data_IF_235549269887
#
_entry.id   IF_235549269887
#
_cell.length_a   1.000
_cell.length_b   1.000
_cell.length_c   1.000
_cell.angle_alpha   90.00
_cell.angle_beta   90.00
_cell.angle_gamma   90.00
#
_symmetry.space_group_name_H-M   'P 1'
#
loop_
_entity.id
_entity.type
_entity.pdbx_description
1 polymer ?
#
# COMPACT_ATOMS: atom_id res chain seq x y z
N UNK A 1 -47.22 -22.17 -16.46
CA UNK A 1 -46.41 -21.37 -14.77
C UNK A 1 -45.45 -21.95 -15.13
N UNK A 2 -44.64 -21.49 -15.79
CA UNK A 2 -42.69 -22.22 -15.78
C UNK A 2 -42.46 -22.93 -14.26
N UNK A 3 -42.06 -23.83 -14.21
CA UNK A 3 -40.81 -24.38 -13.08
C UNK A 3 -40.29 -23.74 -12.50
N UNK A 4 -40.15 -23.69 -11.58
CA UNK A 4 -39.01 -22.84 -10.02
C UNK A 4 -37.52 -23.46 -9.91
N UNK A 5 -37.15 -23.23 -9.66
CA UNK A 5 -35.87 -23.61 -8.50
C UNK A 5 -35.20 -22.57 -7.58
N UNK A 6 -34.88 -22.96 -7.01
CA UNK A 6 -33.93 -21.66 -5.95
C UNK A 6 -32.32 -21.66 -5.75
N UNK A 7 -31.70 -20.94 -6.20
CA UNK A 7 -30.32 -20.65 -5.83
C UNK A 7 -29.99 -20.08 -4.41
N UNK A 8 -29.17 -20.50 -4.08
CA UNK A 8 -28.35 -19.39 -2.70
C UNK A 8 -26.90 -18.83 -3.09
N UNK A 9 -27.19 -17.46 -2.56
CA UNK A 9 -25.96 -16.57 -2.70
C UNK A 9 -24.72 -16.54 -2.02
N UNK A 10 -23.64 -16.27 -1.99
CA UNK A 10 -23.07 -15.61 -1.35
C UNK A 10 -22.69 -14.98 0.03
N UNK A 11 -23.44 -14.14 -0.32
CA UNK A 11 -24.02 -13.34 0.79
C UNK A 11 -25.79 -13.66 1.32
N UNK A 12 -26.24 -14.79 1.01
CA UNK A 12 -27.18 -15.02 1.73
C UNK A 12 -28.60 -15.02 0.92
N UNK A 13 -28.63 -14.39 -0.08
CA UNK A 13 -29.69 -14.57 -0.62
C UNK A 13 -30.36 -15.16 -1.41
N UNK A 14 -31.53 -15.78 -0.89
CA UNK A 14 -32.37 -17.00 -2.11
C UNK A 14 -33.18 -16.23 -3.21
N UNK A 15 -32.66 -16.84 -4.16
CA UNK A 15 -33.42 -16.76 -5.83
C UNK A 15 -34.42 -17.74 -6.43
N UNK A 16 -34.87 -16.89 -7.40
CA UNK A 16 -35.88 -18.22 -7.75
C UNK A 16 -35.49 -17.86 -9.74
N UNK A 17 -35.38 -19.31 -10.17
CA UNK A 17 -34.99 -19.66 -11.28
C UNK A 17 -35.75 -20.11 -12.18
N UNK A 18 -36.34 -19.52 -13.59
CA UNK A 18 -37.28 -20.11 -13.86
C UNK A 18 -36.29 -21.32 -15.20
N UNK A 19 -37.14 -22.89 -14.99
CA UNK A 19 -35.95 -24.22 -15.43
C UNK A 19 -35.60 -23.91 -16.86
N UNK A 20 -36.60 -23.59 -17.13
CA UNK A 20 -36.20 -23.49 -18.79
C UNK A 20 -35.68 -22.71 -19.64
N UNK A 21 -35.30 -21.56 -18.76
CA UNK A 21 -34.63 -20.41 -19.48
C UNK A 21 -33.17 -20.16 -18.95
N UNK A 22 -33.53 -20.36 -17.55
CA UNK A 22 -32.52 -20.21 -16.31
C UNK A 22 -32.30 -18.62 -15.99
N UNK A 23 -33.39 -17.77 -16.06
CA UNK A 23 -33.67 -16.80 -15.89
C UNK A 23 -33.81 -16.61 -14.65
N UNK A 24 -33.02 -15.67 -13.76
CA UNK A 24 -33.04 -15.29 -12.41
C UNK A 24 -33.94 -14.09 -12.12
N UNK A 25 -35.07 -15.01 -11.14
CA UNK A 25 -36.45 -13.80 -11.02
C UNK A 25 -35.71 -12.52 -9.75
N UNK A 26 -35.73 -11.83 -9.90
CA UNK A 26 -35.29 -10.89 -9.20
C UNK A 26 -36.87 -10.33 -8.10
N UNK A 27 -37.18 -10.87 -7.08
CA UNK A 27 -38.17 -9.84 -6.07
C UNK A 27 -37.82 -8.55 -5.95
N UNK A 28 -39.28 -7.81 -6.33
CA UNK A 28 -39.07 -6.52 -6.27
C UNK A 28 -39.32 -6.36 -4.35
N UNK A 29 -37.64 -5.92 -3.76
CA UNK A 29 -37.93 -5.28 -2.71
C UNK A 29 -36.39 -4.56 -2.68
N UNK A 30 -36.39 -3.94 -1.89
CA UNK A 30 -35.78 -2.83 -1.66
C UNK A 30 -34.93 -2.12 -2.97
N UNK A 31 -35.00 -1.09 -3.04
CA UNK A 31 -34.69 0.32 -3.94
C UNK A 31 -34.19 0.04 -5.17
N UNK A 32 -34.69 0.71 -6.24
CA UNK A 32 -34.35 0.05 -7.98
C UNK A 32 -33.13 -0.43 -8.31
N UNK A 33 -32.69 -1.31 -8.02
CA UNK A 33 -31.18 -1.99 -8.87
C UNK A 33 -32.20 -1.90 -10.43
N UNK A 34 -31.13 -1.48 -11.16
CA UNK A 34 -31.57 -1.23 -12.34
C UNK A 34 -32.06 -2.42 -13.64
N UNK A 35 -32.74 -2.30 -14.60
CA UNK A 35 -33.14 -3.02 -15.39
C UNK A 35 -32.63 -4.42 -15.67
N UNK A 36 -33.15 -5.58 -15.15
CA UNK A 36 -32.33 -6.96 -15.11
C UNK A 36 -32.73 -6.90 -16.82
N UNK A 37 -31.10 -7.72 -17.13
CA UNK A 37 -30.39 -8.16 -18.22
C UNK A 37 -29.87 -9.52 -18.67
N UNK A 38 -30.29 -10.28 -19.37
CA UNK A 38 -30.08 -12.16 -19.11
C UNK A 38 -28.62 -11.94 -19.22
N UNK A 39 -27.47 -11.40 -19.10
CA UNK A 39 -26.25 -10.87 -19.37
C UNK A 39 -25.70 -11.41 -16.97
N UNK A 40 -26.78 -11.15 -16.36
CA UNK A 40 -27.24 -11.43 -15.27
C UNK A 40 -27.01 -12.95 -15.11
N UNK A 41 -27.90 -13.59 -15.88
CA UNK A 41 -28.00 -15.08 -15.25
C UNK A 41 -26.94 -15.70 -15.87
N UNK A 42 -26.52 -14.73 -16.88
CA UNK A 42 -24.82 -16.04 -17.58
C UNK A 42 -24.04 -15.63 -16.55
N UNK A 43 -23.77 -14.66 -16.23
CA UNK A 43 -22.76 -14.31 -15.36
C UNK A 43 -21.98 -14.70 -13.77
N UNK A 44 -23.90 -15.32 -13.17
CA UNK A 44 -23.84 -16.26 -12.01
C UNK A 44 -23.51 -17.47 -12.49
N UNK A 45 -24.31 -18.54 -13.71
CA UNK A 45 -24.04 -19.24 -14.02
C UNK A 45 -22.64 -19.95 -14.17
N UNK A 46 -21.99 -18.77 -15.23
CA UNK A 46 -20.54 -18.64 -15.41
C UNK A 46 -19.50 -18.74 -14.19
N UNK A 47 -19.58 -18.20 -13.43
CA UNK A 47 -19.22 -17.80 -11.78
C UNK A 47 -19.48 -19.21 -11.25
N UNK A 48 -20.50 -19.75 -11.22
CA UNK A 48 -21.08 -21.23 -10.39
C UNK A 48 -19.82 -22.38 -11.01
N UNK A 49 -20.04 -22.48 -12.55
CA UNK A 49 -19.34 -23.27 -13.50
C UNK A 49 -17.42 -22.74 -13.19
N UNK A 50 -17.08 -21.82 -13.34
CA UNK A 50 -15.77 -21.52 -12.71
C UNK A 50 -15.61 -22.38 -11.56
N UNK A 51 -16.55 -21.70 -10.05
CA UNK A 51 -16.35 -22.40 -8.85
C UNK A 51 -16.27 -23.90 -8.70
N UNK A 52 -17.26 -24.41 -9.81
CA UNK A 52 -17.42 -26.30 -9.65
C UNK A 52 -16.16 -26.71 -10.34
N UNK A 53 -15.38 -25.91 -11.50
CA UNK A 53 -14.37 -26.64 -11.97
C UNK A 53 -13.24 -26.34 -11.75
N UNK A 54 -12.67 -25.22 -10.37
CA UNK A 54 -11.96 -25.04 -9.92
C UNK A 54 -10.68 -25.93 -9.01
N UNK A 55 -9.63 -25.74 -9.47
CA UNK A 55 -8.62 -26.90 -8.91
C UNK A 55 -8.65 -26.50 -7.21
N UNK A 56 -9.31 -25.69 -6.97
CA UNK A 56 -9.42 -25.25 -5.32
C UNK A 56 -10.94 -25.60 -4.68
N UNK A 57 -11.90 -25.88 -5.68
CA UNK A 57 -13.12 -26.17 -5.37
C UNK A 57 -13.17 -26.85 -4.14
N UNK A 58 -12.28 -27.90 -3.74
CA UNK A 58 -12.40 -28.80 -2.60
C UNK A 58 -11.36 -28.45 -1.63
N UNK A 59 -10.76 -26.90 -1.39
CA UNK A 59 -9.66 -26.37 -0.51
C UNK A 59 -10.25 -26.35 0.88
N UNK A 60 -9.69 -27.11 1.33
CA UNK A 60 -9.92 -26.47 2.75
C UNK A 60 -9.02 -25.64 3.44
N UNK A 61 -9.29 -24.04 3.85
CA UNK A 61 -8.73 -23.46 4.24
C UNK A 61 -7.80 -24.10 5.94
N UNK A 62 -6.21 -24.21 6.35
CA UNK A 62 -5.74 -24.64 7.36
C UNK A 62 -5.83 -23.20 8.15
N UNK A 63 -6.02 -23.15 9.53
CA UNK A 63 -6.54 -22.61 10.32
C UNK A 63 -5.74 -23.02 11.23
N UNK A 64 -4.94 -21.61 11.73
CA UNK A 64 -3.43 -21.95 12.85
C UNK A 64 -4.72 -22.70 14.05
N UNK A 65 -3.70 -23.57 14.26
CA UNK A 65 -4.33 -24.64 15.52
C UNK A 65 -3.38 -24.62 16.90
N UNK A 66 -3.11 -23.34 17.82
CA UNK A 66 -2.11 -23.86 18.75
C UNK A 66 -2.04 -24.89 19.39
N UNK A 67 -2.40 -25.53 19.50
CA UNK A 67 -2.34 -27.21 20.12
C UNK A 67 -1.31 -28.17 19.45
N UNK A 68 -0.52 -28.73 19.90
CA UNK A 68 0.16 -29.95 19.63
C UNK A 68 -0.44 -31.26 19.82
N UNK A 69 -0.50 -32.08 18.68
CA UNK A 69 -0.90 -33.60 18.79
C UNK A 69 0.37 -34.40 17.73
N UNK A 70 0.32 -35.65 18.69
CA UNK A 70 1.50 -36.43 18.53
C UNK A 70 1.19 -37.46 17.29
N UNK A 71 2.54 -37.09 16.29
CA UNK A 71 1.98 -37.87 15.03
C UNK A 71 1.58 -36.87 14.14
N UNK A 72 0.83 -35.46 14.12
CA UNK A 72 0.36 -34.37 12.99
C UNK A 72 1.45 -33.69 12.93
N UNK A 73 1.07 -32.85 11.84
CA UNK A 73 1.98 -31.86 11.52
C UNK A 73 1.23 -31.17 12.17
N UNK A 74 1.88 -29.43 12.64
CA UNK A 74 1.60 -28.54 13.28
C UNK A 74 1.88 -27.49 12.81
N UNK A 75 0.44 -26.99 12.23
CA UNK A 75 0.04 -25.61 11.90
C UNK A 75 0.65 -24.36 13.00
N UNK A 76 0.74 -24.68 14.15
CA UNK A 76 1.82 -23.56 15.31
C UNK A 76 3.06 -23.93 14.90
N UNK A 77 4.15 -24.66 14.02
CA UNK A 77 5.16 -24.79 13.94
C UNK A 77 5.68 -23.57 12.84
N UNK A 78 4.67 -24.15 11.62
CA UNK A 78 5.12 -23.28 10.07
C UNK A 78 4.75 -21.41 10.44
N UNK A 79 3.54 -21.49 11.78
CA UNK A 79 3.52 -20.24 11.80
C UNK A 79 4.59 -19.43 12.22
N UNK A 80 4.95 -20.25 13.27
CA UNK A 80 6.59 -20.06 14.46
C UNK A 80 7.62 -19.61 13.58
N UNK A 81 7.63 -20.45 12.52
CA UNK A 81 8.67 -20.29 11.63
C UNK A 81 8.25 -19.04 10.89
N UNK A 82 7.48 -19.07 10.31
CA UNK A 82 7.24 -17.47 9.61
C UNK A 82 7.27 -16.41 10.65
N UNK A 83 6.71 -16.73 11.55
CA UNK A 83 6.91 -15.61 12.88
C UNK A 83 8.68 -14.88 12.73
N UNK A 84 9.15 -16.15 13.04
CA UNK A 84 10.46 -15.42 12.87
C UNK A 84 11.17 -14.80 11.83
N UNK A 85 10.40 -15.23 10.45
CA UNK A 85 10.87 -14.34 10.25
C UNK A 85 10.51 -12.80 9.50
N UNK A 86 9.43 -12.65 10.07
CA UNK A 86 8.72 -11.56 10.12
C UNK A 86 7.95 -11.01 11.09
N UNK A 87 8.28 -10.96 12.00
CA UNK A 87 8.03 -10.67 13.56
C UNK A 87 9.16 -11.12 14.75
N UNK A 88 10.72 -10.70 14.52
CA UNK A 88 11.53 -10.47 14.89
C UNK A 88 11.24 -9.24 15.96
N UNK A 89 11.12 -9.32 17.00
CA UNK A 89 11.07 -7.77 17.58
C UNK A 89 12.16 -7.36 17.47
N UNK A 90 12.53 -6.22 16.90
CA UNK A 90 13.82 -4.99 16.91
C UNK A 90 14.42 -5.01 18.03
N UNK A 91 15.46 -5.30 18.19
CA UNK A 91 16.55 -5.51 19.31
C UNK A 91 16.20 -4.37 19.99
N UNK A 92 16.17 -4.24 21.23
CA UNK A 92 15.88 -3.37 22.33
C UNK A 92 16.91 -2.21 22.20
N UNK A 93 16.69 -0.67 21.70
CA UNK A 93 17.32 -0.13 21.70
C UNK A 93 18.15 0.32 20.35
N UNK A 94 17.25 -1.06 19.31
CA UNK A 94 17.80 -0.23 17.86
C UNK A 94 16.37 -0.08 17.09
N UNK A 95 16.92 1.46 17.13
CA UNK A 95 16.20 1.67 15.91
C UNK A 95 16.57 1.64 14.85
N UNK A 96 15.77 0.79 13.84
CA UNK A 96 16.68 0.67 13.20
C UNK A 96 18.02 0.98 12.62
N UNK A 97 19.09 0.71 12.87
CA UNK A 97 19.87 1.67 13.05
C UNK A 97 20.88 1.18 12.20
N UNK A 98 21.18 2.94 10.95
CA UNK A 98 22.21 2.27 10.19
C UNK A 98 23.42 1.75 10.74
N UNK A 99 23.65 0.76 9.83
CA UNK A 99 25.06 0.10 10.34
C UNK A 99 26.23 0.98 9.66
N UNK A 100 27.05 0.56 10.77
CA UNK A 100 28.30 1.70 10.51
C UNK A 100 28.78 2.09 8.96
N UNK A 101 29.23 0.55 8.16
CA UNK A 101 28.91 0.69 6.54
C UNK A 101 28.16 1.42 5.84
N UNK A 102 27.03 1.58 6.69
CA UNK A 102 25.49 2.32 5.46
C UNK A 102 25.88 3.10 6.14
N UNK A 103 26.27 3.97 7.28
CA UNK A 103 26.45 5.65 7.42
C UNK A 103 28.08 6.13 6.03
N UNK A 104 28.81 5.22 6.89
CA UNK A 104 29.74 5.39 5.75
C UNK A 104 29.78 5.58 3.88
N UNK A 105 28.91 4.80 3.92
CA UNK A 105 28.69 4.64 2.89
C UNK A 105 27.58 5.81 2.11
N UNK A 106 26.31 6.27 2.85
CA UNK A 106 25.94 7.30 2.78
C UNK A 106 26.59 8.84 2.38
N UNK A 107 27.61 8.65 3.69
CA UNK A 107 28.72 9.98 3.86
C UNK A 107 29.60 10.13 2.56
N UNK A 108 30.05 8.64 2.08
CA UNK A 108 31.03 8.95 0.99
C UNK A 108 30.32 9.19 -0.44
N UNK A 109 28.95 9.26 -1.01
CA UNK A 109 28.35 9.58 -1.89
C UNK A 109 28.39 11.27 -1.60
N UNK A 110 28.34 11.63 -3.11
CA UNK A 110 29.36 13.33 -3.10
C UNK A 110 27.79 14.20 -3.93
N UNK A 111 27.09 13.67 -4.80
CA UNK A 111 26.33 14.49 -4.98
C UNK A 111 24.55 14.03 -4.42
N UNK A 112 23.88 15.60 -4.06
CA UNK A 112 22.71 15.29 -3.61
C UNK A 112 21.40 14.38 -4.15
N UNK A 113 21.81 14.17 -5.89
CA UNK A 113 20.92 13.23 -6.32
C UNK A 113 21.90 11.59 -5.94
N UNK A 114 22.90 11.48 -5.82
CA UNK A 114 23.32 10.30 -5.33
C UNK A 114 23.04 9.57 -3.52
N UNK A 115 22.87 10.70 -3.00
CA UNK A 115 22.08 10.96 -1.48
C UNK A 115 20.52 10.59 -2.06
N UNK A 116 19.65 11.36 -2.80
CA UNK A 116 18.40 10.84 -2.76
C UNK A 116 17.85 9.63 -3.42
N UNK A 117 18.63 8.74 -4.49
CA UNK A 117 18.77 7.83 -4.40
C UNK A 117 18.76 6.79 -4.10
N UNK A 118 20.03 6.62 -3.14
CA UNK A 118 20.15 5.70 -1.63
C UNK A 118 18.94 5.65 -1.32
N UNK A 119 18.67 6.50 -0.57
CA UNK A 119 17.44 7.02 0.42
C UNK A 119 16.18 6.56 -0.10
N UNK A 120 15.91 6.61 -1.14
CA UNK A 120 14.78 6.09 -2.41
C UNK A 120 14.45 4.83 -2.05
N UNK A 121 15.97 4.13 -2.52
CA UNK A 121 15.92 2.47 -2.77
C UNK A 121 15.79 2.04 -1.63
N UNK A 122 16.65 2.49 -0.08
CA UNK A 122 16.69 2.22 1.27
C UNK A 122 15.57 2.30 1.89
N UNK A 123 13.95 2.94 1.40
CA UNK A 123 12.94 3.38 2.32
C UNK A 123 12.53 2.19 1.67
N UNK A 124 12.79 1.52 0.73
CA UNK A 124 11.63 0.15 0.52
C UNK A 124 10.26 0.68 -0.38
N UNK A 125 10.30 1.72 -1.11
CA UNK A 125 8.70 2.25 -1.61
C UNK A 125 9.41 1.64 -3.08
N UNK A 126 7.99 1.01 -3.54
CA UNK A 126 8.15 0.90 -5.32
C UNK A 126 6.51 1.69 -5.32
N UNK A 127 6.91 2.05 -6.65
CA UNK A 127 5.86 2.51 -7.65
C UNK A 127 4.87 0.81 -7.92
N UNK A 128 3.06 0.96 -7.73
CA UNK A 128 3.04 -0.30 -8.17
C UNK A 128 1.94 0.48 -9.55
N UNK A 129 2.09 1.55 -9.80
CA UNK A 129 1.53 2.30 -11.48
C UNK A 129 2.33 2.05 -12.11
N UNK A 130 3.80 1.74 -12.03
CA UNK A 130 4.72 1.67 -13.37
C UNK A 130 5.91 1.42 -12.72
N UNK A 131 6.26 0.02 -13.49
CA UNK A 131 7.91 -0.59 -12.92
C UNK A 131 9.03 1.04 -13.28
N UNK A 132 9.89 0.87 -11.98
CA UNK A 132 11.01 1.91 -12.56
C UNK A 132 12.28 1.22 -11.73
N UNK A 133 13.30 0.77 -12.77
CA UNK A 133 14.44 0.49 -12.46
C UNK A 133 15.05 1.66 -11.50
N UNK A 134 16.24 1.14 -10.79
CA UNK A 134 16.89 1.68 -10.23
C UNK A 134 17.70 2.90 -11.24
N UNK A 135 17.93 2.50 -12.30
CA UNK A 135 18.74 3.50 -12.97
C UNK A 135 17.80 4.85 -13.40
N UNK A 136 16.97 4.76 -13.66
CA UNK A 136 15.44 5.79 -13.51
C UNK A 136 16.06 6.53 -12.12
N UNK A 137 16.07 6.21 -10.94
CA UNK A 137 15.87 7.01 -9.75
C UNK A 137 16.25 8.51 -9.92
N UNK A 138 15.72 8.98 -9.53
CA UNK A 138 16.38 10.46 -9.93
C UNK A 138 17.23 10.96 -10.88
N UNK A 139 17.02 10.40 -11.89
CA UNK A 139 17.44 10.55 -13.86
C UNK A 139 17.08 11.77 -14.06
N UNK A 140 17.64 12.80 -12.97
CA UNK A 140 17.51 13.87 -13.51
C UNK A 140 18.65 14.79 -12.90
N UNK A 141 19.19 16.32 -13.22
CA UNK A 141 20.38 17.18 -12.97
C UNK A 141 19.50 17.89 -12.21
N UNK A 142 20.20 19.20 -11.73
CA UNK A 142 20.44 20.19 -10.22
C UNK A 142 18.90 20.94 -11.28
N UNK A 143 18.74 21.41 -12.38
CA UNK A 143 18.01 21.69 -13.47
C UNK A 143 16.38 21.32 -13.89
N UNK A 144 16.76 19.69 -13.56
CA UNK A 144 15.51 18.91 -13.83
C UNK A 144 15.37 18.37 -15.33
N UNK A 145 16.52 18.58 -15.96
CA UNK A 145 16.69 18.23 -17.10
C UNK A 145 16.81 16.10 -16.42
N UNK A 146 16.98 15.64 -17.79
CA UNK A 146 17.40 14.23 -17.61
C UNK A 146 18.49 14.15 -18.27
N UNK A 147 19.16 12.97 -17.47
CA UNK A 147 20.48 12.66 -17.41
C UNK A 147 20.95 11.62 -18.60
N UNK A 148 19.71 10.66 -18.70
CA UNK A 148 20.09 9.57 -19.48
C UNK A 148 18.24 10.15 -19.82
N UNK A 149 18.21 9.91 -21.40
CA UNK A 149 17.31 9.33 -22.12
C UNK A 149 16.21 7.99 -22.03
N UNK A 150 17.12 7.19 -21.95
CA UNK A 150 16.90 5.68 -22.19
C UNK A 150 15.56 5.80 -21.36
N UNK A 151 15.40 6.45 -20.23
CA UNK A 151 14.50 6.21 -19.05
C UNK A 151 13.52 7.53 -19.02
N UNK A 152 12.90 8.54 -20.37
CA UNK A 152 12.07 9.60 -20.81
C UNK A 152 10.64 9.17 -20.76
N UNK A 153 10.49 8.16 -21.09
CA UNK A 153 9.47 7.50 -21.28
C UNK A 153 8.75 7.06 -19.83
N UNK A 154 9.40 6.65 -18.65
CA UNK A 154 9.05 6.54 -17.58
C UNK A 154 8.76 8.35 -17.06
N UNK A 155 9.42 8.89 -17.04
CA UNK A 155 9.19 10.29 -16.74
C UNK A 155 8.10 11.26 -17.18
N UNK A 156 8.09 10.93 -18.61
CA UNK A 156 6.78 11.31 -19.34
C UNK A 156 5.10 11.11 -18.96
N UNK A 157 5.37 9.24 -18.24
CA UNK A 157 3.90 9.03 -18.29
C UNK A 157 3.73 9.54 -16.61
N UNK A 158 4.98 9.34 -15.79
CA UNK A 158 4.41 9.79 -14.63
C UNK A 158 4.05 11.19 -14.10
N UNK A 159 4.81 12.01 -15.11
CA UNK A 159 4.86 13.22 -15.04
C UNK A 159 3.04 13.94 -15.74
N UNK A 160 2.43 13.10 -16.65
CA UNK A 160 1.32 13.06 -16.92
C UNK A 160 0.12 12.61 -16.41
N UNK A 161 0.50 11.47 -15.45
CA UNK A 161 -0.66 10.84 -14.59
C UNK A 161 -0.51 11.85 -13.15
N UNK A 162 0.60 11.61 -12.31
CA UNK A 162 0.96 12.30 -10.96
C UNK A 162 -0.37 13.79 -10.56
N UNK A 163 -1.03 14.19 -11.65
CA UNK A 163 -2.19 15.46 -11.13
C UNK A 163 -3.52 14.91 -11.82
N UNK A 164 -3.69 13.60 -11.89
CA UNK A 164 -4.82 13.25 -12.38
C UNK A 164 -5.32 12.56 -11.13
N UNK A 165 -7.09 13.54 -11.31
CA UNK A 165 -7.80 13.27 -10.18
C UNK A 165 -8.74 11.84 -9.87
N UNK A 166 -8.14 10.52 -10.49
CA UNK A 166 -9.25 9.70 -10.58
C UNK A 166 -9.68 9.06 -9.10
N UNK A 167 -8.99 9.07 -8.24
CA UNK A 167 -9.05 9.24 -6.76
C UNK A 167 -7.65 9.75 -6.18
N UNK A 168 -7.73 10.22 -4.50
CA UNK A 168 -7.04 10.36 -3.66
C UNK A 168 -5.84 9.43 -3.48
N UNK A 169 -6.25 7.89 -3.44
CA UNK A 169 -5.34 6.93 -3.51
C UNK A 169 -4.40 7.16 -4.83
N UNK A 170 -5.28 7.02 -6.31
CA UNK A 170 -4.54 6.93 -7.28
C UNK A 170 -4.09 7.56 -7.77
N UNK A 171 -3.63 9.14 -7.26
CA UNK A 171 -3.23 10.08 -7.22
C UNK A 171 -1.72 9.67 -6.38
N UNK A 172 -2.01 9.86 -5.38
CA UNK A 172 -0.96 9.37 -4.66
C UNK A 172 0.17 8.36 -4.88
N UNK A 173 -0.57 7.80 -5.26
CA UNK A 173 0.45 6.13 -5.86
C UNK A 173 1.30 6.59 -7.27
N UNK A 174 0.54 7.92 -8.01
CA UNK A 174 1.26 8.30 -9.16
C UNK A 174 2.65 9.39 -8.13
N UNK A 175 2.25 10.02 -7.06
CA UNK A 175 2.53 10.67 -6.55
C UNK A 175 3.93 10.08 -6.34
N UNK A 176 3.82 9.03 -5.37
CA UNK A 176 5.07 8.00 -4.87
C UNK A 176 5.90 7.69 -5.85
N UNK A 177 5.72 7.42 -7.29
CA UNK A 177 6.03 7.58 -8.79
C UNK A 177 7.04 8.33 -8.91
N UNK A 178 6.26 10.04 -8.90
CA UNK A 178 6.98 11.20 -9.08
C UNK A 178 8.47 11.16 -7.77
N UNK A 179 7.56 10.95 -6.46
CA UNK A 179 9.21 11.16 -5.64
C UNK A 179 10.26 9.93 -6.18
N UNK A 180 9.66 8.93 -6.51
CA UNK A 180 11.38 8.30 -6.75
C UNK A 180 12.06 9.15 -7.92
N UNK A 181 10.60 9.54 -8.95
CA UNK A 181 11.55 10.00 -10.13
C UNK A 181 12.59 11.56 -9.53
N UNK A 182 12.40 11.54 -8.16
CA UNK A 182 13.34 12.63 -7.60
C UNK A 182 12.45 14.37 -7.20
N UNK A 183 11.14 14.34 -7.20
CA UNK A 183 10.10 15.20 -6.84
C UNK A 183 9.57 14.92 -5.45
N UNK A 184 10.40 15.03 -4.47
CA UNK A 184 9.79 14.10 -3.28
C UNK A 184 8.53 14.81 -2.02
N UNK A 185 8.12 16.10 -3.03
CA UNK A 185 6.77 16.71 -2.49
C UNK A 185 5.80 15.81 -3.15
N UNK A 186 6.21 15.19 -3.73
CA UNK A 186 5.11 14.07 -4.16
C UNK A 186 4.82 13.04 -3.50
N UNK A 187 5.87 12.74 -2.18
CA UNK A 187 5.74 11.60 -1.45
C UNK A 187 4.29 11.62 -0.42
N UNK A 188 4.14 13.03 0.06
CA UNK A 188 3.47 13.37 0.66
C UNK A 188 1.97 14.35 0.52
N UNK A 189 1.97 14.56 -1.15
CA UNK A 189 1.27 15.74 -1.84
C UNK A 189 -0.68 14.95 -1.00
N UNK A 190 -1.18 13.59 -1.40
CA UNK A 190 -2.43 13.49 -0.81
C UNK A 190 -2.09 12.56 0.19
N UNK A 191 -2.30 13.10 1.29
CA UNK A 191 -2.48 12.75 2.60
C UNK A 191 -2.79 11.37 2.89
N UNK A 192 -3.29 10.62 1.66
CA UNK A 192 -4.05 9.04 1.67
C UNK A 192 -3.31 7.83 0.18
N UNK A 193 -2.57 7.30 1.62
CA UNK A 193 -1.49 6.11 0.93
C UNK A 193 -1.85 5.13 0.67
N UNK A 194 -3.19 4.59 0.87
CA UNK A 194 -4.02 3.28 0.32
C UNK A 194 -3.47 2.28 1.63
N UNK A 195 -2.13 2.12 2.29
CA UNK A 195 -2.10 1.37 3.25
C UNK A 195 -1.01 2.54 4.29
N UNK A 196 -1.41 2.53 5.39
CA UNK A 196 -0.92 3.07 6.90
C UNK A 196 0.95 3.25 7.06
N UNK A 197 1.56 1.97 6.62
CA UNK A 197 2.97 1.70 6.63
C UNK A 197 3.44 2.52 4.99
N UNK A 198 2.80 2.60 4.05
CA UNK A 198 3.54 3.25 3.12
C UNK A 198 3.36 5.01 3.43
N UNK A 199 2.35 5.12 3.64
CA UNK A 199 2.37 6.69 4.56
C UNK A 199 3.56 6.81 5.10
N UNK A 200 3.52 6.49 5.96
CA UNK A 200 4.73 6.51 6.66
C UNK A 200 5.86 6.55 6.43
N UNK A 201 6.51 5.05 5.80
CA UNK A 201 7.71 5.55 5.09
C UNK A 201 7.73 6.80 3.54
N UNK A 202 6.70 6.97 3.68
CA UNK A 202 7.04 8.04 2.58
C UNK A 202 7.11 9.43 3.20
N UNK A 203 6.48 9.68 4.49
CA UNK A 203 6.54 10.93 5.09
C UNK A 203 8.08 10.75 5.95
N UNK A 204 8.44 10.28 6.13
CA UNK A 204 10.03 9.57 6.78
C UNK A 204 10.60 9.95 5.58
N UNK A 205 10.65 9.21 4.46
CA UNK A 205 11.48 9.68 3.44
C UNK A 205 11.66 10.88 2.83
N UNK A 206 10.13 11.55 2.96
CA UNK A 206 10.09 13.58 2.76
C UNK A 206 10.77 13.74 3.69
N UNK A 207 10.84 13.73 5.21
CA UNK A 207 11.55 14.37 6.28
C UNK A 207 13.29 14.17 5.75
N UNK A 208 13.67 12.87 5.59
CA UNK A 208 15.10 12.41 5.32
C UNK A 208 15.86 13.63 4.07
N UNK A 209 14.79 13.10 3.19
CA UNK A 209 15.05 14.59 1.48
C UNK A 209 15.38 15.73 1.93
N UNK A 210 13.74 16.85 2.78
CA UNK A 210 13.66 17.48 2.44
C UNK A 210 13.42 18.21 3.67
N UNK A 211 14.16 17.93 5.11
CA UNK A 211 14.01 18.36 6.20
C UNK A 211 12.29 18.81 6.52
N UNK A 212 11.41 18.14 5.93
CA UNK A 212 9.75 18.61 5.90
C UNK A 212 9.28 19.89 5.54
N UNK A 213 9.90 20.23 4.43
CA UNK A 213 9.24 21.37 3.27
C UNK A 213 8.70 22.97 3.96
N UNK A 214 9.51 23.51 5.10
CA UNK A 214 9.22 24.95 5.35
C UNK A 214 10.55 25.31 6.09
N UNK A 215 11.34 26.32 5.16
CA UNK A 215 13.02 26.49 4.73
C UNK A 215 13.26 27.76 6.23
N UNK A 216 11.96 27.65 7.01
CA UNK A 216 13.01 28.41 8.53
C UNK A 216 12.88 27.41 10.11
N UNK A 217 12.40 26.43 9.75
CA UNK A 217 12.78 25.38 10.77
C UNK A 217 13.29 23.88 10.42
N UNK A 218 13.89 23.56 9.29
CA UNK A 218 14.12 22.44 8.86
C UNK A 218 13.77 21.02 8.93
N UNK A 219 14.60 20.54 9.17
CA UNK A 219 14.16 18.66 9.93
C UNK A 219 13.29 18.81 11.29
N UNK A 220 13.40 19.85 12.29
CA UNK A 220 13.02 19.60 13.39
C UNK A 220 11.09 19.93 12.78
N UNK A 221 10.89 21.04 12.01
CA UNK A 221 9.51 20.91 12.01
C UNK A 221 8.92 19.92 10.98
N UNK A 222 9.91 19.13 10.28
CA UNK A 222 9.36 17.81 9.59
C UNK A 222 9.19 16.92 10.39
N UNK A 223 9.84 16.87 12.05
CA UNK A 223 9.89 16.02 12.80
C UNK A 223 8.57 16.69 13.64
N UNK A 224 8.70 17.61 13.92
CA UNK A 224 7.30 18.17 14.53
C UNK A 224 5.86 18.14 13.87
N UNK A 225 5.92 18.29 12.82
CA UNK A 225 4.62 17.56 12.16
C UNK A 225 4.51 16.50 12.06
N UNK A 226 5.71 15.66 12.04
CA UNK A 226 4.84 13.90 11.96
C UNK A 226 4.45 13.78 13.50
N UNK A 227 4.69 13.71 14.31
CA UNK A 227 4.25 14.12 15.68
C UNK A 227 2.93 14.69 15.85
N UNK A 228 2.64 15.89 15.36
CA UNK A 228 1.77 16.69 15.71
C UNK A 228 0.26 15.83 14.74
N UNK A 229 0.26 15.81 13.61
CA UNK A 229 -0.58 15.58 12.53
C UNK A 229 -0.62 13.85 12.31
N UNK A 230 0.14 13.36 12.20
CA UNK A 230 0.21 11.76 11.91
C UNK A 230 -0.17 11.16 13.68
N UNK A 231 0.46 11.50 14.69
CA UNK A 231 0.50 10.98 15.91
C UNK A 231 -0.36 11.06 16.81
N UNK A 232 -0.64 12.50 16.87
CA UNK A 232 -1.25 13.18 18.45
C UNK A 232 -2.84 13.38 17.57
N UNK A 233 -2.79 13.71 16.68
CA UNK A 233 -4.31 13.69 15.68
C UNK A 233 -4.68 12.66 15.35
N UNK A 234 -3.83 11.49 14.74
CA UNK A 234 -4.50 10.46 13.81
C UNK A 234 -4.91 11.06 12.65
N UNK A 235 -4.93 9.88 11.54
CA UNK A 235 -5.63 9.91 10.23
C UNK A 235 -6.53 8.79 10.06
N UNK A 236 -7.74 9.34 10.39
CA UNK A 236 -8.74 8.34 10.37
C UNK A 236 -8.97 7.69 9.15
N UNK A 237 -8.92 8.84 7.94
CA UNK A 237 -8.99 8.20 6.38
C UNK A 237 -7.89 7.18 5.93
N UNK A 238 -6.67 7.12 6.63
CA UNK A 238 -5.66 6.49 6.33
C UNK A 238 -4.89 6.04 7.30
N UNK A 239 -5.97 5.13 8.23
CA UNK A 239 -6.10 4.42 9.30
C UNK A 239 -5.63 4.71 10.30
N UNK A 240 -4.62 5.54 10.59
CA UNK A 240 -3.45 5.92 11.58
C UNK A 240 -4.29 6.31 13.02
N UNK A 241 -4.21 5.67 14.01
CA UNK A 241 -4.86 5.70 15.09
C UNK A 241 -3.77 6.92 15.88
N UNK A 242 -4.52 7.84 17.00
CA UNK A 242 -4.32 8.69 17.89
C UNK A 242 -2.75 7.70 18.62
N UNK A 243 -1.66 8.45 18.56
CA UNK A 243 -0.98 7.68 19.42
C UNK A 243 0.12 8.60 20.21
N UNK A 244 -0.37 9.48 21.22
CA UNK A 244 0.04 10.24 21.91
C UNK A 244 1.20 10.13 22.66
N UNK A 245 1.83 9.10 23.15
CA UNK A 245 2.49 8.27 23.57
C UNK A 245 3.78 8.31 23.08
N UNK A 246 2.92 8.05 21.57
CA UNK A 246 4.56 8.18 20.55
C UNK A 246 4.89 9.72 19.75
N UNK A 247 3.56 10.39 19.90
CA UNK A 247 3.80 11.54 19.42
C UNK A 247 4.70 11.82 20.80
N UNK A 248 4.95 12.33 21.75
CA UNK A 248 5.69 12.47 22.85
C UNK A 248 6.95 12.15 22.71
N UNK A 249 7.37 10.85 22.29
CA UNK A 249 8.47 10.74 22.53
C UNK A 249 9.40 11.14 21.03
N UNK A 250 8.89 11.10 19.71
CA UNK A 250 9.11 11.67 18.55
C UNK A 250 9.54 13.31 18.69
N UNK A 251 8.71 13.89 19.91
CA UNK A 251 8.90 15.59 19.71
C UNK A 251 10.23 15.65 20.77
N UNK A 252 10.22 14.57 22.12
CA UNK A 252 11.80 14.61 22.78
C UNK A 252 12.95 14.05 22.06
N UNK A 253 12.91 12.97 21.43
CA UNK A 253 13.90 13.02 20.22
C UNK A 253 13.89 14.63 19.39
N UNK A 254 13.20 15.27 18.40
CA UNK A 254 13.45 16.20 18.18
C UNK A 254 14.17 17.64 19.17
N UNK A 255 14.33 17.49 20.28
CA UNK A 255 15.10 17.99 20.71
C UNK A 255 16.49 18.23 21.05
N UNK A 256 16.85 17.01 21.23
CA UNK A 256 17.85 16.39 20.78
C UNK A 256 19.12 16.73 19.87
N UNK A 257 18.14 16.98 19.05
CA UNK A 257 18.55 17.40 17.26
C UNK A 257 19.71 18.69 16.93
#
# INVERSE_FOLDING_TARGET
>A
MSETYEIYTPNGLIMDVEKDTNKILFKKNVKPTGNYTEEYSKAVFKSYHIMKNSPYKDYKPQYLDPNFYTGQKSTLVEFKDWQSIYLKDPIKGAIAPWTKAEKAYYHSLKTKRERYKYLAIRSGLRSVVIDIPYDAYANVDEKGNLINEEYAYIYDEVNNNKETLKSSLFRQEWGIAAGILGKPEYFVRSKNHGFNARMIQCFILYIQLTGGGYEELGIKRGIYNYADNLLEIGIGMAGIHKNPLRAKLVKDLAKTI
#
